data_IF_263559484553
#
_entry.id   IF_263559484553
#
_cell.length_a   1.000
_cell.length_b   1.000
_cell.length_c   1.000
_cell.angle_alpha   90.00
_cell.angle_beta   90.00
_cell.angle_gamma   90.00
#
_symmetry.space_group_name_H-M   'P 1'
#
loop_
_entity.id
_entity.type
_entity.pdbx_description
1 polymer ?
#
# COMPACT_ATOMS: atom_id res chain seq x y z
N UNK A 1 22.89 1.03 32.82
CA UNK A 1 22.25 1.35 32.30
C UNK A 1 21.04 0.53 31.68
N UNK A 2 20.53 -0.17 32.30
CA UNK A 2 19.38 -1.18 31.90
C UNK A 2 17.59 0.05 31.88
N UNK A 3 17.78 0.43 33.21
CA UNK A 3 16.88 1.61 33.66
C UNK A 3 16.32 2.28 32.87
N UNK A 4 17.20 3.45 32.16
CA UNK A 4 16.97 4.42 31.37
C UNK A 4 16.34 3.39 30.12
N UNK A 5 17.16 2.38 29.51
CA UNK A 5 16.65 1.45 28.39
C UNK A 5 15.08 1.05 28.42
N UNK A 6 14.76 0.63 29.58
CA UNK A 6 13.73 -0.12 29.84
C UNK A 6 12.66 1.11 30.20
N UNK A 7 12.63 2.09 30.39
CA UNK A 7 12.07 3.29 30.66
C UNK A 7 11.53 4.05 29.51
N UNK A 8 12.79 4.23 28.50
CA UNK A 8 12.19 4.99 26.96
C UNK A 8 11.60 3.81 25.97
N UNK A 9 11.76 2.38 26.24
CA UNK A 9 11.04 1.73 25.54
C UNK A 9 9.90 1.18 25.74
N UNK A 10 9.59 1.28 26.81
CA UNK A 10 7.77 1.60 27.59
C UNK A 10 7.37 2.92 26.98
N UNK A 11 8.44 3.96 27.42
CA UNK A 11 7.84 5.21 26.89
C UNK A 11 7.42 5.08 25.54
N UNK A 12 8.17 5.05 24.90
CA UNK A 12 7.91 4.34 23.18
C UNK A 12 6.78 3.57 22.65
N UNK A 13 6.71 2.40 23.53
CA UNK A 13 5.18 1.57 23.22
C UNK A 13 4.07 2.31 23.88
N UNK A 14 3.94 3.06 24.94
CA UNK A 14 3.15 3.49 24.97
C UNK A 14 2.70 4.95 24.35
N UNK A 15 3.60 5.21 23.49
CA UNK A 15 3.36 6.57 22.16
C UNK A 15 2.98 5.58 20.89
N UNK A 16 3.80 4.48 21.06
CA UNK A 16 3.40 3.94 19.37
C UNK A 16 1.68 3.05 19.51
N UNK A 17 1.57 2.41 20.92
CA UNK A 17 -0.21 1.90 21.28
C UNK A 17 -1.34 2.86 21.45
N UNK A 18 -0.76 4.54 21.54
CA UNK A 18 -1.47 5.06 22.13
C UNK A 18 -2.49 5.68 20.96
N UNK A 19 -3.90 6.36 21.44
CA UNK A 19 -4.75 6.57 20.76
C UNK A 19 -4.29 7.86 20.31
N UNK A 20 -4.79 9.00 19.57
CA UNK A 20 -5.07 10.61 19.16
C UNK A 20 -6.40 10.92 19.27
N UNK A 21 -7.41 11.94 19.44
CA UNK A 21 -8.72 11.93 18.89
C UNK A 21 -8.50 12.50 17.91
N UNK A 22 -10.04 11.82 17.41
CA UNK A 22 -10.47 11.93 15.69
C UNK A 22 -10.08 13.74 15.36
N UNK A 23 -9.34 13.72 13.74
CA UNK A 23 -9.54 14.97 13.54
C UNK A 23 -10.90 15.09 13.34
N UNK A 24 -11.12 16.41 12.80
CA UNK A 24 -12.22 17.08 13.01
C UNK A 24 -12.56 16.45 11.11
N UNK A 25 -14.12 16.38 10.61
CA UNK A 25 -14.73 16.03 9.63
C UNK A 25 -14.53 16.88 8.79
N UNK A 26 -13.80 18.33 8.68
CA UNK A 26 -13.41 19.00 7.71
C UNK A 26 -12.13 18.23 7.27
N UNK A 27 -11.27 18.02 8.03
CA UNK A 27 -9.74 17.62 8.05
C UNK A 27 -10.23 16.52 6.89
N UNK A 28 -10.76 15.26 7.04
CA UNK A 28 -11.61 14.01 6.86
C UNK A 28 -11.65 14.39 5.01
N UNK A 29 -12.59 14.73 5.27
CA UNK A 29 -13.08 15.88 3.87
C UNK A 29 -12.12 16.61 2.54
N UNK A 30 -11.43 17.14 3.53
CA UNK A 30 -10.72 18.31 2.76
C UNK A 30 -9.30 17.31 2.19
N UNK A 31 -9.17 15.72 3.22
CA UNK A 31 -7.84 14.97 2.94
C UNK A 31 -8.97 14.05 1.69
N UNK A 32 -9.83 13.62 1.43
CA UNK A 32 -10.08 12.94 0.43
C UNK A 32 -10.36 13.72 -0.71
N UNK A 33 -10.97 14.98 -0.82
CA UNK A 33 -10.62 15.87 -1.91
C UNK A 33 -9.51 15.96 -2.19
N UNK A 34 -8.28 16.30 -1.56
CA UNK A 34 -7.14 16.15 -2.40
C UNK A 34 -6.42 14.87 -2.68
N UNK A 35 -7.11 13.52 -2.05
CA UNK A 35 -6.68 12.54 -2.93
C UNK A 35 -7.50 12.05 -4.25
N UNK A 36 -8.44 12.73 -4.15
CA UNK A 36 -9.28 12.54 -5.15
C UNK A 36 -8.80 13.78 -6.65
N UNK A 37 -8.27 14.97 -5.76
CA UNK A 37 -7.35 15.75 -6.79
C UNK A 37 -5.88 14.79 -7.58
N UNK A 38 -5.31 13.94 -6.42
CA UNK A 38 -4.23 13.50 -6.92
C UNK A 38 -4.66 12.50 -7.69
N UNK A 39 -5.32 11.34 -7.72
CA UNK A 39 -5.81 10.16 -8.63
C UNK A 39 -6.80 10.40 -9.47
N UNK A 40 -7.35 11.70 -9.95
CA UNK A 40 -8.28 11.54 -10.91
C UNK A 40 -7.51 12.28 -11.94
N UNK A 41 -6.97 13.55 -12.21
CA UNK A 41 -6.29 14.20 -13.41
C UNK A 41 -4.65 13.12 -13.90
N UNK A 42 -5.13 13.11 -15.47
CA UNK A 42 -3.80 12.13 -15.83
C UNK A 42 -2.36 12.43 -15.26
N UNK A 43 -2.34 13.49 -15.34
CA UNK A 43 -1.01 14.67 -15.04
C UNK A 43 -0.39 13.74 -13.83
N UNK A 44 -1.49 14.48 -12.43
CA UNK A 44 -0.89 13.99 -11.09
C UNK A 44 -0.92 12.89 -10.87
N UNK A 45 -1.74 11.65 -11.44
CA UNK A 45 -1.73 10.45 -11.55
C UNK A 45 -0.11 9.61 -11.87
N UNK A 46 0.02 10.10 -12.86
CA UNK A 46 1.36 9.68 -13.67
C UNK A 46 2.38 9.97 -12.51
N UNK A 47 2.70 11.16 -11.45
CA UNK A 47 3.55 11.44 -10.43
C UNK A 47 3.04 10.31 -9.47
N UNK A 48 1.71 10.34 -9.20
CA UNK A 48 1.74 9.54 -7.71
C UNK A 48 1.51 7.84 -7.86
N UNK A 49 1.53 7.33 -8.83
CA UNK A 49 1.10 6.08 -8.87
C UNK A 49 2.22 5.27 -8.59
N UNK A 50 3.41 6.29 -8.58
CA UNK A 50 4.56 5.15 -8.02
C UNK A 50 4.57 4.53 -6.60
N UNK A 51 3.49 5.63 -5.98
CA UNK A 51 3.37 5.41 -4.38
C UNK A 51 2.81 3.81 -4.45
N UNK A 52 1.74 3.54 -5.72
CA UNK A 52 0.45 2.85 -5.63
C UNK A 52 1.46 1.49 -6.15
N UNK A 53 2.57 1.40 -6.78
CA UNK A 53 4.02 0.63 -7.28
C UNK A 53 4.25 0.09 -5.96
N UNK A 54 4.45 0.54 -5.29
CA UNK A 54 5.08 0.49 -4.17
C UNK A 54 4.84 -0.45 -3.05
N UNK A 55 3.24 0.08 -3.27
CA UNK A 55 2.32 -0.96 -2.22
C UNK A 55 2.23 -2.19 -3.26
N UNK A 56 2.05 -1.79 -4.07
CA UNK A 56 1.94 -3.40 -4.86
C UNK A 56 2.93 -4.14 -5.19
N UNK A 57 4.09 -4.18 -5.76
CA UNK A 57 5.40 -4.75 -5.65
C UNK A 57 5.86 -5.03 -3.95
N UNK A 58 5.01 -4.45 -2.85
CA UNK A 58 5.30 -4.88 -1.72
C UNK A 58 4.24 -6.43 -1.35
N UNK A 59 3.11 -6.23 -1.53
CA UNK A 59 1.92 -6.46 -1.46
C UNK A 59 2.78 -8.30 -2.14
N UNK A 60 3.62 -8.38 -3.62
CA UNK A 60 4.03 -10.38 -3.97
C UNK A 60 5.24 -10.18 -3.07
N UNK A 61 6.13 -9.44 -2.13
CA UNK A 61 7.00 -9.09 -1.77
C UNK A 61 6.89 -9.91 -0.07
N UNK A 62 5.72 -9.48 0.46
CA UNK A 62 4.90 -9.89 1.94
C UNK A 62 5.07 -11.05 1.62
N UNK A 63 3.40 -11.47 0.78
CA UNK A 63 2.83 -12.71 0.64
C UNK A 63 3.85 -13.51 0.37
N UNK A 64 4.69 -13.17 -0.38
CA UNK A 64 5.43 -14.36 -0.91
C UNK A 64 6.24 -14.41 0.17
N UNK A 65 7.26 -13.99 0.89
CA UNK A 65 7.37 -14.28 2.40
C UNK A 65 6.87 -15.25 3.00
N UNK A 66 5.58 -14.58 3.54
CA UNK A 66 4.36 -15.26 4.35
C UNK A 66 3.63 -16.64 3.82
N UNK A 67 4.41 -16.78 2.39
CA UNK A 67 4.08 -18.31 1.89
C UNK A 67 5.33 -19.03 2.06
N UNK A 68 6.20 -18.91 2.29
CA UNK A 68 7.42 -19.79 2.58
C UNK A 68 8.36 -19.65 1.52
N UNK A 69 7.83 -18.65 0.41
CA UNK A 69 8.92 -17.79 -0.68
C UNK A 69 10.34 -17.28 -0.26
N UNK A 70 11.24 -17.43 -1.11
CA UNK A 70 12.21 -16.38 -0.75
C UNK A 70 12.77 -15.00 -1.26
N UNK A 71 12.27 -14.40 -0.98
CA UNK A 71 12.46 -12.68 -1.44
C UNK A 71 13.67 -12.49 -1.97
N UNK A 72 14.08 -12.51 -3.42
CA UNK A 72 15.37 -11.76 -4.00
C UNK A 72 15.93 -10.25 -4.13
N UNK A 73 14.69 -9.89 -4.50
CA UNK A 73 14.63 -8.68 -4.90
C UNK A 73 13.63 -7.56 -5.24
N UNK A 74 13.85 -6.40 -5.34
CA UNK A 74 12.11 -5.74 -5.92
C UNK A 74 12.94 -4.73 -6.96
N UNK A 75 12.40 -4.35 -8.61
CA UNK A 75 13.00 -3.39 -8.44
C UNK A 75 12.04 -2.39 -9.00
N UNK A 76 11.90 -1.57 -9.05
CA UNK A 76 10.60 0.05 -9.74
C UNK A 76 11.52 0.68 -10.67
N UNK A 77 10.61 1.12 -11.16
CA UNK A 77 11.21 2.13 -12.29
C UNK A 77 10.45 3.20 -12.76
N UNK A 78 10.97 4.07 -13.46
CA UNK A 78 10.39 5.37 -13.72
C UNK A 78 9.09 5.20 -14.59
N UNK A 79 8.61 4.42 -15.31
CA UNK A 79 7.88 4.26 -16.01
C UNK A 79 6.25 3.63 -15.44
N UNK A 80 7.13 3.81 -13.90
CA UNK A 80 5.73 2.68 -12.87
C UNK A 80 5.51 1.60 -12.78
N UNK A 81 6.25 0.68 -13.18
CA UNK A 81 6.37 -0.73 -13.36
C UNK A 81 7.11 -1.12 -12.65
N UNK A 82 6.89 -1.92 -11.88
CA UNK A 82 7.75 -2.84 -10.56
C UNK A 82 7.71 -4.44 -11.28
N UNK A 83 9.04 -4.83 -10.27
CA UNK A 83 9.20 -6.41 -10.42
C UNK A 83 9.57 -6.94 -9.43
N UNK A 84 8.72 -7.96 -9.05
CA UNK A 84 9.23 -8.26 -7.24
C UNK A 84 9.45 -10.13 -8.22
N UNK A 85 10.86 -10.55 -7.64
CA UNK A 85 11.55 -11.46 -7.62
C UNK A 85 11.39 -12.66 -6.91
N UNK A 86 10.97 -13.55 -6.71
CA UNK A 86 11.14 -14.37 -5.39
C UNK A 86 11.12 -16.06 -5.97
N UNK A 87 12.48 -16.71 -5.19
CA UNK A 87 12.16 -18.21 -5.52
C UNK A 87 11.67 -18.94 -4.56
N UNK A 88 10.79 -20.29 -5.26
CA UNK A 88 9.86 -21.16 -4.36
C UNK A 88 9.74 -22.24 -5.53
N UNK A 89 8.66 -22.88 -5.21
CA UNK A 89 7.23 -23.45 -6.15
C UNK A 89 7.07 -22.95 -7.06
N UNK A 90 7.41 -22.85 -8.38
CA UNK A 90 6.57 -22.32 -9.41
C UNK A 90 4.74 -22.17 -9.75
N UNK A 91 4.59 -23.07 -8.72
CA UNK A 91 3.12 -23.32 -9.13
C UNK A 91 2.81 -23.58 -7.45
N UNK A 92 1.33 -23.94 -7.19
CA UNK A 92 0.52 -23.83 -6.22
C UNK A 92 0.62 -22.92 -5.31
N UNK A 93 -0.34 -23.14 -4.19
CA UNK A 93 -1.52 -22.00 -3.16
C UNK A 93 -0.26 -20.72 -3.15
N UNK A 94 1.27 -21.16 -2.73
CA UNK A 94 2.46 -20.35 -2.46
C UNK A 94 2.21 -18.68 -3.32
N UNK A 95 2.49 -19.53 -4.70
CA UNK A 95 2.52 -18.43 -6.14
C UNK A 95 1.36 -18.07 -6.41
N UNK A 96 0.22 -18.66 -6.69
CA UNK A 96 -1.57 -18.17 -6.19
C UNK A 96 -1.55 -16.36 -5.48
N UNK A 97 -1.42 -16.72 -4.05
CA UNK A 97 -1.60 -15.81 -3.33
C UNK A 97 -0.99 -14.82 -3.26
N UNK A 98 0.88 -15.24 -4.27
CA UNK A 98 1.69 -14.22 -4.16
C UNK A 98 1.18 -13.41 -5.58
N UNK A 99 0.75 -13.60 -6.71
CA UNK A 99 0.16 -12.90 -8.12
C UNK A 99 -0.67 -12.26 -7.45
N UNK A 100 -1.94 -12.66 -6.61
CA UNK A 100 -2.93 -12.21 -6.18
C UNK A 100 -2.75 -10.96 -5.50
N UNK A 101 -2.00 -11.03 -4.81
CA UNK A 101 -1.30 -9.88 -3.46
C UNK A 101 -1.06 -8.98 -4.51
N UNK A 102 -0.57 -8.21 -5.53
CA UNK A 102 0.05 -7.36 -6.13
C UNK A 102 -1.23 -6.16 -6.16
N UNK A 103 -2.43 -6.33 -6.66
CA UNK A 103 -3.55 -5.66 -7.24
C UNK A 103 -4.38 -5.30 -5.78
N UNK A 104 -4.05 -6.22 -5.02
CA UNK A 104 -5.46 -6.11 -3.99
C UNK A 104 -4.46 -5.69 -2.63
N UNK A 105 -2.92 -5.38 -2.70
CA UNK A 105 -2.42 -4.68 -1.51
C UNK A 105 -2.62 -3.48 -1.34
N UNK A 106 -2.55 -2.58 -2.37
CA UNK A 106 -2.58 -1.31 -2.66
C UNK A 106 -3.80 -0.56 -1.54
N UNK A 107 -5.11 -1.41 -2.03
CA UNK A 107 -6.59 -1.18 -1.17
C UNK A 107 -6.55 -1.77 0.09
N UNK A 108 -6.23 -2.98 0.09
CA UNK A 108 -6.16 -3.66 1.49
C UNK A 108 -5.51 -2.95 2.28
N UNK A 109 -4.23 -2.14 2.28
CA UNK A 109 -3.30 -1.46 3.02
C UNK A 109 -4.13 0.13 3.20
N UNK A 110 -4.99 0.09 1.78
CA UNK A 110 -5.98 1.43 2.90
C UNK A 110 -7.04 0.91 3.40
N UNK A 111 -7.76 0.02 3.45
CA UNK A 111 -8.36 -0.85 4.48
C UNK A 111 -8.27 -0.46 5.60
N UNK A 112 -6.78 -1.33 5.90
CA UNK A 112 -6.31 -1.73 7.06
C UNK A 112 -6.03 -0.34 8.21
N UNK A 113 -5.62 0.75 6.88
CA UNK A 113 -4.98 1.67 7.86
C UNK A 113 -6.33 3.02 8.15
N UNK A 114 -7.34 2.85 7.19
CA UNK A 114 -9.27 2.76 7.92
C UNK A 114 -9.38 2.64 9.24
N UNK A 115 -9.25 0.99 9.49
CA UNK A 115 -9.37 0.52 10.92
C UNK A 115 -8.36 0.70 11.62
N UNK A 116 -7.03 1.36 11.64
CA UNK A 116 -6.33 1.90 12.26
C UNK A 116 -6.92 3.19 12.52
N UNK A 117 -7.06 4.24 11.72
CA UNK A 117 -7.01 5.68 11.88
C UNK A 117 -8.70 5.77 12.81
N UNK A 118 -10.16 5.05 12.32
CA UNK A 118 -11.07 4.97 12.96
C UNK A 118 -11.19 4.12 14.78
N UNK A 119 -9.69 3.93 14.84
CA UNK A 119 -9.13 3.39 16.36
C UNK A 119 -8.60 4.65 16.56
N UNK A 120 -8.06 5.76 16.19
CA UNK A 120 -7.34 6.90 17.05
C UNK A 120 -6.19 6.20 17.09
N UNK A 121 -5.28 4.94 16.21
CA UNK A 121 -3.82 4.34 15.94
C UNK A 121 -3.12 4.88 14.77
N UNK A 122 -3.14 6.68 14.60
CA UNK A 122 -2.57 7.29 13.66
C UNK A 122 -1.12 6.85 14.06
N UNK A 123 -0.36 7.22 15.05
CA UNK A 123 1.50 6.56 15.29
C UNK A 123 1.29 5.28 15.01
N UNK A 124 0.67 4.46 15.40
CA UNK A 124 0.97 3.27 14.87
C UNK A 124 0.76 2.57 13.29
N UNK A 125 0.46 3.47 12.86
CA UNK A 125 0.17 3.07 11.26
C UNK A 125 1.14 4.15 10.41
N UNK A 126 1.34 5.23 11.38
CA UNK A 126 2.96 5.86 10.46
C UNK A 126 4.10 5.19 10.71
N UNK A 127 4.20 4.26 11.80
CA UNK A 127 5.21 3.21 11.95
C UNK A 127 5.09 2.25 11.30
N UNK A 128 4.23 1.58 11.02
CA UNK A 128 4.06 0.24 10.02
C UNK A 128 4.07 0.33 8.57
N UNK A 129 3.23 1.19 8.64
CA UNK A 129 4.00 2.15 6.78
C UNK A 129 5.60 2.09 6.56
N UNK A 130 6.16 2.89 7.91
CA UNK A 130 8.04 2.84 8.03
C UNK A 130 8.34 2.25 7.65
N UNK A 131 8.00 0.87 8.65
CA UNK A 131 8.85 -0.30 9.26
C UNK A 131 8.68 -0.97 7.72
N UNK A 132 7.25 -1.05 6.94
CA UNK A 132 7.53 -1.90 5.61
C UNK A 132 7.84 -0.86 4.82
N UNK A 133 8.03 0.24 4.62
CA UNK A 133 9.30 0.50 3.75
C UNK A 133 10.65 0.86 4.09
N UNK A 134 11.35 0.30 4.93
CA UNK A 134 12.20 0.24 5.32
C UNK A 134 12.54 -1.49 4.85
N UNK A 135 11.82 -2.28 5.18
CA UNK A 135 11.90 -3.50 4.77
C UNK A 135 11.81 -3.47 3.41
N UNK A 136 11.21 -3.07 2.44
CA UNK A 136 11.47 -2.75 0.94
C UNK A 136 12.31 -2.30 0.39
N UNK A 137 13.24 -1.48 1.44
CA UNK A 137 14.10 -0.53 0.81
C UNK A 137 15.53 -1.52 1.05
N UNK A 138 15.34 -2.32 1.94
CA UNK A 138 16.47 -3.47 1.82
C UNK A 138 16.85 -4.35 0.30
N UNK A 139 15.32 -4.56 0.02
CA UNK A 139 15.25 -5.36 -0.75
C UNK A 139 15.00 -5.11 -2.30
N UNK A 140 14.80 -3.66 -2.26
CA UNK A 140 15.19 -2.91 -3.68
C UNK A 140 16.68 -3.33 -4.34
N UNK A 141 16.34 -3.50 -5.59
CA UNK A 141 18.12 -3.68 -6.03
C UNK A 141 18.20 -2.78 -7.34
N UNK A 142 17.52 -1.86 -7.43
CA UNK A 142 18.06 -0.36 -7.88
C UNK A 142 17.69 1.09 -7.64
N UNK A 143 18.63 1.66 -8.25
CA UNK A 143 18.86 3.09 -7.13
C UNK A 143 17.56 4.10 -7.75
N UNK A 144 17.06 4.10 -8.68
CA UNK A 144 15.06 4.75 -9.11
C UNK A 144 14.40 3.89 -7.84
N UNK A 145 14.55 3.13 -7.75
CA UNK A 145 13.68 2.28 -6.24
C UNK A 145 13.97 2.68 -4.95
N UNK A 146 15.56 2.96 -5.09
CA UNK A 146 16.05 3.73 -3.63
C UNK A 146 15.64 4.71 -3.68
N UNK A 147 15.59 5.71 -4.66
CA UNK A 147 15.44 7.13 -4.32
C UNK A 147 13.92 7.01 -3.89
N UNK A 148 12.83 6.51 -4.43
CA UNK A 148 11.64 7.02 -4.42
C UNK A 148 11.12 5.98 -3.21
N UNK A 149 11.32 4.87 -2.90
CA UNK A 149 10.79 4.21 -1.39
C UNK A 149 11.85 5.17 0.00
N UNK A 150 13.42 5.63 -0.25
CA UNK A 150 13.61 6.89 0.73
C UNK A 150 13.14 8.08 0.56
N UNK A 151 12.46 9.00 -0.26
CA UNK A 151 11.59 10.05 -0.45
C UNK A 151 10.50 9.64 0.21
N UNK A 152 9.78 8.00 0.03
CA UNK A 152 8.45 8.33 0.93
C UNK A 152 8.46 7.67 2.03
N UNK A 153 9.33 6.79 2.49
CA UNK A 153 9.78 6.14 3.92
C UNK A 153 10.40 7.71 4.78
N UNK A 154 11.24 8.75 4.20
CA UNK A 154 11.44 9.65 4.85
C UNK A 154 10.45 10.52 5.07
N UNK A 155 9.88 11.04 4.15
CA UNK A 155 8.16 11.60 4.17
C UNK A 155 7.58 11.14 5.78
N UNK A 156 7.53 9.63 5.75
CA UNK A 156 6.66 9.07 6.79
C UNK A 156 7.27 9.41 8.04
N UNK A 157 8.42 9.22 8.13
CA UNK A 157 9.71 9.45 9.21
C UNK A 157 9.71 10.60 9.87
N UNK A 158 9.85 11.77 8.82
CA UNK A 158 9.54 13.27 9.03
C UNK A 158 8.78 14.02 9.41
N UNK A 159 7.34 12.80 8.96
CA UNK A 159 5.90 13.28 9.54
C UNK A 159 5.51 13.03 11.16
N UNK A 160 5.98 11.61 11.47
CA UNK A 160 6.04 11.06 12.33
C UNK A 160 6.62 11.74 13.35
N UNK A 161 7.73 11.99 13.17
CA UNK A 161 8.83 12.84 14.33
C UNK A 161 8.94 13.93 14.55
N UNK A 162 8.59 15.10 13.44
CA UNK A 162 8.48 16.24 13.37
C UNK A 162 7.04 17.22 13.70
N UNK A 163 6.03 16.38 12.91
CA UNK A 163 4.82 17.48 13.04
C UNK A 163 4.10 16.59 14.16
N UNK A 164 3.08 17.79 14.55
CA UNK A 164 2.53 17.90 15.74
C UNK A 164 1.05 17.04 15.02
N UNK A 165 0.17 16.48 16.10
CA UNK A 165 -1.01 15.45 16.37
C UNK A 165 -1.50 16.13 15.06
N UNK A 166 -2.16 17.20 14.36
CA UNK A 166 -3.09 17.60 13.87
C UNK A 166 -2.53 17.08 12.31
N UNK A 167 -1.09 17.57 12.33
CA UNK A 167 -0.67 17.84 10.82
C UNK A 167 -0.47 15.73 10.21
N UNK A 168 0.20 15.16 11.75
CA UNK A 168 -0.23 13.74 11.38
C UNK A 168 -1.63 13.00 11.13
N UNK A 169 -2.47 13.34 11.45
CA UNK A 169 -3.89 13.03 11.26
C UNK A 169 -3.58 12.85 9.85
N UNK A 170 -3.86 14.44 9.27
CA UNK A 170 -4.67 15.09 8.03
C UNK A 170 -3.12 14.08 7.00
N UNK A 171 -1.99 14.09 7.23
CA UNK A 171 -1.53 13.27 6.14
C UNK A 171 -1.65 11.67 6.55
N UNK A 172 -1.81 11.27 7.30
CA UNK A 172 -2.42 9.51 7.78
C UNK A 172 -3.91 9.68 6.84
N UNK A 173 -4.90 10.26 7.11
CA UNK A 173 -5.61 10.50 6.50
C UNK A 173 -5.64 10.52 5.10
N UNK A 174 -4.90 11.34 4.91
CA UNK A 174 -4.55 11.69 3.05
C UNK A 174 -4.10 10.49 2.21
N UNK A 175 -3.10 9.71 3.11
CA UNK A 175 -2.50 8.22 2.35
C UNK A 175 -3.55 7.80 2.28
N UNK A 176 -4.12 7.45 3.37
CA UNK A 176 -5.37 5.78 3.78
C UNK A 176 -6.20 6.38 2.42
N UNK A 177 -6.83 7.39 2.11
CA UNK A 177 -7.99 8.07 1.02
C UNK A 177 -6.67 7.87 -0.46
N UNK A 178 -5.81 8.28 -0.58
CA UNK A 178 -4.74 7.67 -1.72
C UNK A 178 -4.72 6.52 -1.78
N UNK A 179 -4.49 5.53 -0.93
CA UNK A 179 -4.56 3.74 -0.79
C UNK A 179 -5.78 3.31 -1.47
N UNK A 180 -6.90 3.89 -0.80
CA UNK A 180 -8.20 3.59 -1.18
C UNK A 180 -8.70 3.75 -2.22
N UNK A 181 -8.46 5.21 -2.95
CA UNK A 181 -8.79 5.58 -4.10
C UNK A 181 -7.91 4.89 -5.53
N UNK A 182 -6.69 5.17 -4.97
CA UNK A 182 -5.86 5.11 -6.16
C UNK A 182 -5.33 3.35 -6.57
N UNK A 183 -5.99 2.44 -5.48
CA UNK A 183 -6.00 0.95 -5.19
C UNK A 183 -6.55 0.78 -6.27
N UNK A 184 -8.00 1.70 -6.96
CA UNK A 184 -8.63 0.82 -7.95
C UNK A 184 -8.33 1.41 -9.28
N UNK A 185 -7.77 2.27 -9.45
CA UNK A 185 -7.40 2.42 -10.84
C UNK A 185 -6.37 1.61 -11.40
N UNK A 186 -5.44 0.70 -10.88
CA UNK A 186 -4.81 0.41 -11.92
C UNK A 186 -5.14 -1.35 -12.61
N UNK A 187 -6.14 -1.98 -12.03
CA UNK A 187 -6.89 -3.00 -12.17
C UNK A 187 -8.14 -2.67 -13.51
N UNK A 188 -8.40 -1.42 -14.14
CA UNK A 188 -9.42 -0.57 -14.98
C UNK A 188 -8.04 -0.49 -15.90
N UNK A 189 -6.85 -0.07 -15.29
CA UNK A 189 -6.02 0.57 -16.15
C UNK A 189 -5.47 -0.85 -17.15
N UNK A 190 -5.05 -1.83 -16.19
CA UNK A 190 -4.91 -3.43 -16.60
C UNK A 190 -5.78 -3.68 -17.63
N UNK A 191 -7.26 -3.66 -17.55
CA UNK A 191 -8.47 -3.78 -18.69
C UNK A 191 -8.21 -3.53 -19.45
N UNK A 192 -8.20 -2.24 -19.75
CA UNK A 192 -7.92 -0.87 -21.02
C UNK A 192 -6.34 -1.21 -21.77
N UNK A 193 -5.88 -1.86 -21.06
CA UNK A 193 -4.62 -2.18 -21.46
C UNK A 193 -4.65 -3.41 -22.36
N UNK A 194 -5.24 -4.61 -21.69
CA UNK A 194 -5.27 -5.57 -21.99
C UNK A 194 -6.35 -5.54 -23.86
N UNK A 195 -7.68 -4.78 -23.34
CA UNK A 195 -7.97 -4.73 -24.62
C UNK A 195 -7.49 -4.15 -26.07
N UNK A 196 -6.62 -3.39 -25.67
CA UNK A 196 -5.76 -3.08 -26.79
C UNK A 196 -4.98 -3.59 -27.10
N UNK A 197 -4.92 -5.25 -27.24
CA UNK A 197 -3.74 -6.37 -27.38
C UNK A 197 -2.50 -6.24 -26.18
N UNK A 198 -2.40 -4.96 -25.34
CA UNK A 198 -1.21 -5.46 -24.74
C UNK A 198 -0.71 -6.03 -23.25
N UNK A 199 0.04 -6.32 -22.25
CA UNK A 199 -0.16 -7.19 -21.02
C UNK A 199 -0.50 -8.48 -20.80
N UNK A 200 0.07 -9.20 -21.94
CA UNK A 200 0.19 -10.63 -21.97
C UNK A 200 0.47 -11.90 -20.32
N UNK A 201 1.16 -11.36 -19.86
CA UNK A 201 2.10 -11.51 -18.75
C UNK A 201 1.80 -10.76 -17.35
N UNK A 202 0.43 -10.19 -17.24
CA UNK A 202 0.17 -9.58 -15.93
C UNK A 202 0.18 -10.63 -14.87
N UNK A 203 -0.13 -9.96 -13.73
CA UNK A 203 -0.52 -10.97 -12.47
C UNK A 203 -1.85 -11.74 -12.92
N UNK A 204 -3.05 -11.55 -14.01
CA UNK A 204 -4.43 -11.94 -13.76
C UNK A 204 -3.99 -13.25 -15.16
N UNK A 205 -3.15 -13.32 -15.62
CA UNK A 205 -2.74 -14.31 -16.70
C UNK A 205 -1.74 -14.99 -15.99
N UNK A 206 -1.11 -15.07 -15.35
CA UNK A 206 -0.77 -16.20 -14.20
C UNK A 206 -1.14 -16.53 -13.75
N UNK A 207 -2.13 -15.80 -13.20
CA UNK A 207 -3.15 -15.95 -11.77
C UNK A 207 -3.99 -17.35 -13.17
N UNK A 208 -4.42 -17.10 -14.46
CA UNK A 208 -5.21 -17.76 -14.99
C UNK A 208 -4.03 -18.82 -15.54
N UNK A 209 -3.37 -18.77 -15.70
CA UNK A 209 -2.54 -20.39 -15.77
C UNK A 209 -2.53 -21.14 -14.63
N UNK A 210 -1.96 -20.73 -13.39
CA UNK A 210 -1.69 -21.46 -12.78
C UNK A 210 -2.78 -21.90 -11.68
N UNK A 211 -4.60 -21.48 -12.08
CA UNK A 211 -5.72 -21.77 -11.88
C UNK A 211 -6.47 -22.63 -12.81
N UNK A 212 -5.95 -22.44 -13.54
CA UNK A 212 -6.97 -22.77 -15.13
C UNK A 212 -8.69 -21.92 -14.89
N UNK A 213 -8.49 -21.16 -14.38
CA UNK A 213 -9.67 -20.51 -14.08
C UNK A 213 -9.45 -18.96 -14.98
N UNK A 214 -10.23 -18.28 -15.64
CA UNK A 214 -10.34 -17.26 -17.20
C UNK A 214 -9.64 -16.33 -16.40
N UNK A 215 -8.95 -15.43 -17.21
CA UNK A 215 -8.42 -14.14 -16.36
C UNK A 215 -9.29 -12.98 -15.96
N UNK A 216 -9.99 -13.60 -16.18
CA UNK A 216 -11.59 -12.43 -16.07
C UNK A 216 -12.37 -12.77 -14.58
N UNK A 217 -11.98 -13.96 -14.18
CA UNK A 217 -12.38 -13.78 -12.94
C UNK A 217 -11.11 -12.99 -11.73
N UNK A 218 -9.96 -13.32 -12.11
CA UNK A 218 -8.88 -12.26 -11.52
C UNK A 218 -9.46 -11.08 -11.39
N UNK A 219 -9.76 -10.68 -12.63
CA UNK A 219 -9.80 -9.47 -13.00
C UNK A 219 -11.24 -8.82 -11.77
N UNK A 220 -12.04 -9.58 -11.90
CA UNK A 220 -13.58 -9.06 -10.90
C UNK A 220 -13.06 -9.55 -9.63
N UNK A 221 -12.22 -10.40 -9.06
CA UNK A 221 -11.22 -10.42 -7.94
C UNK A 221 -10.50 -8.71 -7.21
N UNK A 222 -10.22 -8.53 -7.74
CA UNK A 222 -9.03 -7.28 -8.07
C UNK A 222 -9.93 -5.76 -7.48
N UNK A 223 -10.95 -5.76 -9.02
CA UNK A 223 -12.21 -5.00 -8.35
C UNK A 223 -12.90 -4.88 -7.02
N UNK A 224 -13.35 -6.53 -6.64
CA UNK A 224 -14.20 -6.40 -5.78
C UNK A 224 -13.94 -6.18 -4.73
N UNK A 225 -12.16 -6.62 -4.18
CA UNK A 225 -11.23 -6.21 -3.14
C UNK A 225 -10.97 -4.73 -3.31
N UNK A 226 -11.31 -4.17 -4.42
CA UNK A 226 -10.70 -2.42 -4.13
C UNK A 226 -11.81 -1.99 -4.30
N UNK A 227 -12.52 -1.77 -4.87
CA UNK A 227 -14.24 -1.38 -4.15
C UNK A 227 -14.34 -2.01 -3.43
N UNK A 228 -14.46 -3.07 -2.71
CA UNK A 228 -15.40 -3.17 -1.31
C UNK A 228 -14.33 -2.14 -0.10
N UNK A 229 -12.67 -2.37 -0.15
CA UNK A 229 -11.60 -1.76 0.69
C UNK A 229 -12.30 -0.23 0.55
N UNK A 230 -12.39 0.48 -0.69
CA UNK A 230 -12.80 2.01 -0.58
C UNK A 230 -13.90 2.12 0.02
N UNK A 231 -15.25 1.36 -0.34
CA UNK A 231 -16.54 1.44 0.40
C UNK A 231 -16.47 1.08 1.99
N UNK A 232 -16.11 0.14 2.13
CA UNK A 232 -15.27 -0.34 3.39
C UNK A 232 -15.01 0.59 4.44
N UNK A 233 -13.76 1.15 4.09
CA UNK A 233 -12.63 2.24 4.43
C UNK A 233 -13.52 3.43 4.38
N UNK A 234 -13.58 4.03 3.12
CA UNK A 234 -14.77 5.47 3.20
C UNK A 234 -15.57 5.14 4.27
N UNK A 235 -16.27 4.17 4.44
CA UNK A 235 -17.82 4.32 5.53
C UNK A 235 -16.70 4.59 6.74
N UNK A 236 -15.63 3.83 7.36
CA UNK A 236 -15.14 3.83 8.40
C UNK A 236 -14.39 5.57 8.91
N UNK A 237 -14.19 6.01 7.68
CA UNK A 237 -13.13 7.22 7.63
C UNK A 237 -14.39 8.06 7.97
N UNK A 238 -15.45 8.33 7.25
CA UNK A 238 -16.41 9.14 7.30
C UNK A 238 -17.56 9.07 8.60
N UNK A 239 -17.13 7.94 8.94
CA UNK A 239 -18.20 7.91 10.47
C UNK A 239 -19.66 7.28 10.31
N UNK A 240 -19.59 6.97 8.86
CA UNK A 240 -21.32 6.45 8.44
C UNK A 240 -21.48 5.30 8.82
#
# INVERSE_FOLDING_TARGET
MDSTASASLTSLWDEVTGTQPDPDLWVVIATLAAALVVVTPHGLWRLSRNAITIAHEGGHGLVALLTGRTLTGIRLHSDTSGLTVSRGKPTGIGMILTAAAGYTAPPLLGLGGAVLLGAGRITLLLWLATVLLVAMLVMIRNAYGALTVLLTGGTFVLVSWLAGPQVQAAFAYAVVWFLLLGGVRPAFELQAKRARGGAGDSDADQLSRLTHAPAGLWFFLFHAVSLCSLLGGGRWLLGL
#
